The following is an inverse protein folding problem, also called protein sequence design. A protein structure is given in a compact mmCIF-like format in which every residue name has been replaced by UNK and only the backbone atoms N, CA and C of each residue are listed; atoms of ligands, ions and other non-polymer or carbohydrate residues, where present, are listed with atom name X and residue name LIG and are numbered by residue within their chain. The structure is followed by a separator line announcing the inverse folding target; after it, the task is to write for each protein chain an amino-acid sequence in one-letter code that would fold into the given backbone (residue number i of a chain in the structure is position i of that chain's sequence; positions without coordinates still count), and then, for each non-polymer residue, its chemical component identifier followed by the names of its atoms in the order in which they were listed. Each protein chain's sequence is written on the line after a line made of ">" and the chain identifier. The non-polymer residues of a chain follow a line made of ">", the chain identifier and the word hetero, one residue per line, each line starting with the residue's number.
data_IF_780061420994
#
_entry.id   IF_780061420994
#
_cell.length_a   1.000
_cell.length_b   1.000
_cell.length_c   1.000
_cell.angle_alpha   90.00
_cell.angle_beta   90.00
_cell.angle_gamma   90.00
#
_symmetry.space_group_name_H-M   'P 1'
#
loop_
_entity.id
_entity.type
_entity.pdbx_description
1 polymer ?
#
# COMPACT_ATOMS: atom_id res chain seq x y z
N UNK A 1 -15.56 13.01 2.81
CA UNK A 1 -14.60 12.69 2.31
C UNK A 1 -13.42 12.06 3.15
N UNK A 2 -13.46 12.46 4.51
CA UNK A 2 -12.68 11.72 5.68
C UNK A 2 -12.54 10.11 5.57
N UNK A 3 -13.78 9.71 5.54
CA UNK A 3 -14.17 8.71 6.26
C UNK A 3 -13.36 7.42 5.46
N UNK A 4 -13.61 7.42 4.19
CA UNK A 4 -12.70 7.00 3.09
C UNK A 4 -11.29 6.25 3.11
N UNK A 5 -10.84 7.91 3.29
CA UNK A 5 -9.10 7.64 3.55
C UNK A 5 -8.77 7.41 4.97
N UNK A 6 -9.55 7.71 6.14
CA UNK A 6 -9.41 7.81 6.96
C UNK A 6 -9.69 5.72 7.41
N UNK A 7 -10.37 5.56 6.78
CA UNK A 7 -10.80 3.81 6.64
C UNK A 7 -10.07 2.94 6.13
N UNK A 8 -9.28 3.30 4.75
CA UNK A 8 -8.40 2.87 4.52
C UNK A 8 -7.22 2.97 4.70
N UNK A 9 -6.39 4.04 5.50
CA UNK A 9 -5.39 4.06 6.47
C UNK A 9 -5.35 3.10 7.38
N UNK A 10 -6.12 3.49 8.64
CA UNK A 10 -6.21 2.01 9.42
C UNK A 10 -6.21 0.51 9.31
N UNK A 11 -6.78 0.43 8.41
CA UNK A 11 -7.03 -1.05 7.80
C UNK A 11 -5.63 -1.70 7.12
N UNK A 12 -5.11 -0.49 6.16
CA UNK A 12 -3.94 -0.57 5.57
C UNK A 12 -2.99 -0.90 6.84
N UNK A 13 -2.80 -0.21 7.73
CA UNK A 13 -1.72 -0.34 9.12
C UNK A 13 -2.22 -1.40 8.92
N UNK A 14 -3.29 -1.89 10.14
CA UNK A 14 -3.87 -3.24 10.31
C UNK A 14 -3.57 -4.66 9.76
N UNK A 15 -3.37 -4.51 8.39
CA UNK A 15 -3.17 -5.44 7.22
C UNK A 15 -1.37 -5.16 7.34
N UNK A 16 -0.78 -4.60 7.63
CA UNK A 16 0.51 -4.46 7.27
C UNK A 16 1.44 -5.04 8.29
N UNK A 17 0.68 -4.49 9.62
CA UNK A 17 1.66 -4.54 10.99
C UNK A 17 1.78 -6.45 11.15
N UNK A 18 1.22 -7.52 10.86
CA UNK A 18 1.29 -9.09 11.20
C UNK A 18 2.17 -9.32 10.11
N UNK A 19 2.21 -8.45 9.23
CA UNK A 19 2.98 -8.82 8.37
C UNK A 19 4.82 -8.76 8.25
N UNK A 20 4.53 -7.24 8.67
CA UNK A 20 5.84 -6.23 9.11
C UNK A 20 6.50 -6.98 10.24
N UNK A 21 5.78 -7.43 11.62
CA UNK A 21 6.20 -8.21 12.26
C UNK A 21 7.06 -9.46 11.96
N UNK A 22 6.36 -10.38 11.09
CA UNK A 22 7.08 -11.82 10.84
C UNK A 22 7.94 -11.22 10.07
N UNK A 23 7.79 -10.86 9.34
CA UNK A 23 9.13 -10.11 8.64
C UNK A 23 10.36 -9.96 9.33
N UNK A 24 10.10 -9.06 10.13
CA UNK A 24 11.25 -8.51 11.02
C UNK A 24 11.74 -10.37 12.15
N UNK A 25 10.89 -10.40 12.40
CA UNK A 25 11.14 -11.97 13.49
C UNK A 25 11.61 -13.21 12.36
N UNK A 26 11.60 -12.69 11.33
CA UNK A 26 12.13 -13.48 10.35
C UNK A 26 13.81 -13.18 10.16
N UNK A 27 13.93 -11.89 10.07
CA UNK A 27 15.02 -11.27 9.90
C UNK A 27 16.00 -11.26 11.35
N UNK A 28 15.38 -11.46 11.88
CA UNK A 28 15.78 -11.36 13.67
C UNK A 28 16.25 -12.90 13.65
N UNK A 29 15.77 -14.14 13.01
CA UNK A 29 15.97 -15.25 13.29
C UNK A 29 17.71 -15.71 12.73
N UNK A 30 17.48 -14.77 11.65
CA UNK A 30 18.62 -14.91 10.67
C UNK A 30 19.88 -14.48 10.94
N UNK A 31 20.55 -13.62 12.02
CA UNK A 31 21.51 -13.13 13.16
C UNK A 31 22.33 -14.63 13.63
N UNK A 32 21.54 -15.88 13.93
CA UNK A 32 21.79 -16.94 14.17
C UNK A 32 23.18 -17.59 13.14
N UNK A 33 23.52 -16.91 11.98
CA UNK A 33 24.60 -16.85 10.60
C UNK A 33 25.21 -16.11 10.80
N UNK A 34 25.94 -14.97 11.41
CA UNK A 34 27.11 -14.61 11.47
C UNK A 34 27.31 -13.17 11.01
N UNK A 35 25.93 -12.46 10.19
CA UNK A 35 26.44 -11.31 9.27
C UNK A 35 26.15 -9.82 10.01
N UNK A 36 26.74 -9.03 9.88
CA UNK A 36 27.08 -7.97 9.88
C UNK A 36 25.83 -6.89 10.15
N UNK A 37 26.71 -5.35 11.10
CA UNK A 37 25.74 -4.46 10.88
C UNK A 37 25.11 -3.28 10.08
N UNK A 38 25.39 -4.13 8.88
CA UNK A 38 24.45 -3.12 7.69
C UNK A 38 22.85 -3.84 7.28
N UNK A 39 22.54 -4.98 8.23
CA UNK A 39 20.95 -5.85 7.75
C UNK A 39 19.90 -4.39 8.37
N UNK A 40 19.93 -4.07 9.13
CA UNK A 40 19.30 -3.01 10.44
C UNK A 40 18.98 -1.59 9.44
N UNK A 41 20.18 -1.37 8.34
CA UNK A 41 19.52 -0.48 7.22
C UNK A 41 18.77 -0.90 6.32
N UNK A 42 18.63 -1.96 5.66
CA UNK A 42 18.56 -2.30 4.88
C UNK A 42 16.65 -3.39 4.94
N UNK A 43 16.78 -3.83 6.66
CA UNK A 43 15.61 -4.21 7.47
C UNK A 43 13.79 -3.55 6.39
N UNK A 44 14.12 -2.41 6.47
CA UNK A 44 12.39 -1.53 5.69
C UNK A 44 12.44 -1.61 4.49
N UNK A 45 13.87 -1.91 3.58
CA UNK A 45 13.55 -2.00 2.55
C UNK A 45 13.15 -3.74 2.07
N UNK A 46 13.40 -4.64 2.82
CA UNK A 46 13.18 -5.98 2.79
C UNK A 46 11.99 -6.01 2.99
N UNK A 47 11.31 -5.26 4.26
CA UNK A 47 9.99 -5.44 4.56
C UNK A 47 8.70 -4.68 3.36
N UNK A 48 9.38 -3.62 2.93
CA UNK A 48 8.04 -2.87 2.09
C UNK A 48 8.34 -3.76 0.99
N UNK A 49 9.09 -4.05 0.49
CA UNK A 49 9.45 -5.22 -1.21
C UNK A 49 8.76 -6.23 -0.41
N UNK A 50 8.43 -6.90 0.68
CA UNK A 50 7.24 -8.03 1.17
C UNK A 50 6.07 -7.88 1.12
N UNK A 51 6.18 -6.32 1.32
CA UNK A 51 4.29 -6.07 1.22
C UNK A 51 4.01 -5.43 0.17
N UNK A 52 4.81 -5.35 -1.01
CA UNK A 52 4.65 -5.20 -2.63
C UNK A 52 4.38 -6.08 -3.12
N UNK A 53 5.22 -7.37 -2.47
CA UNK A 53 5.05 -8.81 -3.56
C UNK A 53 3.56 -9.29 -2.53
N UNK A 54 3.23 -8.92 -1.54
CA UNK A 54 2.51 -9.56 -0.94
C UNK A 54 0.98 -8.87 -1.52
N UNK A 55 1.00 -7.96 -2.07
CA UNK A 55 -0.11 -7.44 -2.52
C UNK A 55 -0.34 -7.75 -4.37
N UNK A 56 0.60 -7.93 -4.84
CA UNK A 56 1.26 -8.30 -6.53
C UNK A 56 0.49 -9.78 -6.06
N UNK A 57 1.00 -10.98 -5.00
CA UNK A 57 0.69 -11.89 -5.17
C UNK A 57 -0.70 -12.36 -4.66
N UNK A 58 -1.35 -11.57 -3.91
CA UNK A 58 -2.34 -11.89 -3.20
C UNK A 58 -3.32 -11.62 -4.51
N UNK A 59 -3.30 -10.29 -5.31
CA UNK A 59 -4.44 -9.96 -6.30
C UNK A 59 -4.04 -11.02 -7.57
N UNK A 60 -3.16 -11.76 -7.69
CA UNK A 60 -2.81 -12.32 -9.26
C UNK A 60 -3.19 -13.63 -8.67
N UNK A 61 -3.44 -14.64 -7.46
CA UNK A 61 -3.48 -15.60 -7.15
C UNK A 61 -4.83 -16.18 -6.57
N UNK A 62 -5.55 -15.03 -5.73
CA UNK A 62 -6.12 -14.92 -5.13
C UNK A 62 -7.63 -13.91 -5.95
N UNK A 63 -6.86 -13.13 -6.78
CA UNK A 63 -8.24 -12.24 -7.25
C UNK A 63 -9.07 -11.18 -6.31
N UNK A 64 -7.89 -11.07 -5.15
CA UNK A 64 -8.17 -10.10 -3.84
C UNK A 64 -7.17 -9.49 -3.29
N UNK A 65 -7.42 -8.21 -2.95
CA UNK A 65 -6.08 -7.62 -2.45
C UNK A 65 -6.06 -8.34 -0.99
N UNK A 66 -5.12 -8.06 -0.40
CA UNK A 66 -5.23 -8.19 1.29
C UNK A 66 -5.79 -7.11 1.54
N UNK A 67 -5.89 -6.16 1.62
CA UNK A 67 -7.24 -5.60 2.65
C UNK A 67 -8.67 -5.80 2.12
N UNK A 68 -8.54 -6.45 0.98
CA UNK A 68 -10.33 -6.99 1.24
C UNK A 68 -10.32 -8.15 1.84
N UNK A 69 -9.39 -8.96 2.40
CA UNK A 69 -9.55 -10.31 2.82
C UNK A 69 -9.97 -9.89 4.41
N UNK A 70 -9.31 -8.67 4.77
CA UNK A 70 -9.82 -8.46 6.43
C UNK A 70 -10.49 -7.63 6.48
N UNK A 71 -11.30 -6.70 5.20
CA UNK A 71 -12.12 -5.74 5.52
C UNK A 71 -13.02 -5.70 4.29
N UNK A 72 -13.33 -6.72 2.92
CA UNK A 72 -13.48 -6.47 2.16
C UNK A 72 -15.52 -5.83 2.44
N UNK A 73 -16.08 -6.40 3.28
CA UNK A 73 -17.66 -6.15 3.92
C UNK A 73 -17.78 -4.53 3.78
N UNK A 74 -16.81 -3.95 4.48
CA UNK A 74 -17.00 -2.73 4.92
C UNK A 74 -16.62 -1.29 3.96
N UNK A 75 -16.12 -2.17 3.36
CA UNK A 75 -15.54 -0.87 1.86
C UNK A 75 -16.20 -0.63 0.80
N UNK A 76 -17.46 -1.98 0.56
CA UNK A 76 -18.43 -1.69 -0.96
C UNK A 76 -17.28 -1.23 -1.81
N UNK A 77 -16.38 -1.95 -2.19
CA UNK A 77 -15.51 -1.21 -3.23
C UNK A 77 -15.50 -2.45 -4.48
N UNK A 78 -15.60 -2.21 -5.71
CA UNK A 78 -15.74 -3.19 -6.96
C UNK A 78 -14.63 -4.09 -7.01
N UNK A 79 -14.62 -4.83 -7.54
CA UNK A 79 -13.71 -5.66 -8.00
C UNK A 79 -12.82 -4.93 -8.80
N UNK A 80 -12.73 -3.56 -9.71
CA UNK A 80 -11.92 -3.35 -10.45
C UNK A 80 -11.19 -2.54 -9.43
N UNK A 81 -11.84 -1.54 -8.53
CA UNK A 81 -11.62 -0.58 -7.60
C UNK A 81 -10.54 -1.54 -6.24
N UNK A 82 -10.88 -2.31 -6.07
CA UNK A 82 -10.13 -3.21 -5.19
C UNK A 82 -8.55 -3.89 -6.21
N UNK A 83 -8.39 -3.83 -7.15
CA UNK A 83 -7.44 -4.39 -8.19
C UNK A 83 -6.62 -2.79 -8.52
N UNK A 84 -7.21 -2.23 -8.28
CA UNK A 84 -6.47 -0.22 -8.35
C UNK A 84 -5.86 -0.20 -6.99
N UNK A 85 -6.63 -0.52 -5.87
CA UNK A 85 -6.17 -0.04 -4.63
C UNK A 85 -4.90 -1.52 -4.64
N UNK A 86 -4.68 -2.15 -4.77
CA UNK A 86 -3.76 -3.34 -4.39
C UNK A 86 -2.30 -3.13 -5.75
N UNK A 87 -2.95 -2.76 -7.11
CA UNK A 87 -1.53 -2.29 -7.59
C UNK A 87 -1.18 -0.85 -6.99
N UNK A 88 -1.89 0.06 -6.45
CA UNK A 88 -1.17 1.24 -6.60
C UNK A 88 -0.96 1.29 -4.49
N UNK A 89 -1.26 0.13 -3.73
CA UNK A 89 -0.47 -0.34 -2.59
C UNK A 89 0.86 -0.34 -2.87
N UNK A 90 1.43 -1.96 -4.20
CA UNK A 90 2.39 -2.37 -4.28
C UNK A 90 3.21 -1.24 -4.77
N UNK A 91 2.33 -0.38 -5.75
CA UNK A 91 3.76 0.78 -6.12
C UNK A 91 4.02 1.97 -4.90
N UNK A 92 3.34 1.86 -4.42
CA UNK A 92 3.84 2.94 -3.07
C UNK A 92 4.40 2.22 -2.15
N UNK A 93 4.56 1.17 -1.61
CA UNK A 93 5.67 0.00 -1.22
C UNK A 93 6.81 0.13 -1.97
N UNK A 94 7.02 -0.27 -3.00
CA UNK A 94 8.31 -0.33 -3.54
C UNK A 94 9.03 1.22 -4.15
N UNK A 95 8.04 2.21 -4.22
CA UNK A 95 8.35 3.62 -3.94
C UNK A 95 9.33 3.90 -2.45
N UNK A 96 8.83 3.32 -1.28
CA UNK A 96 9.58 3.46 0.06
C UNK A 96 10.61 2.49 0.16
N UNK A 97 10.46 1.53 -0.47
CA UNK A 97 11.64 0.49 -0.39
C UNK A 97 12.87 0.93 -0.98
N UNK A 98 12.96 1.42 -2.73
CA UNK A 98 13.26 2.15 -3.17
C UNK A 98 14.32 3.66 -2.58
N UNK A 99 13.34 4.31 -2.06
CA UNK A 99 13.86 5.50 -1.35
C UNK A 99 14.43 5.27 -0.29
N UNK A 100 13.93 3.76 0.85
CA UNK A 100 15.03 3.76 2.22
C UNK A 100 16.53 2.81 1.18
N UNK A 101 16.32 2.57 0.32
CA UNK A 101 17.10 1.77 -0.12
C UNK A 101 18.57 2.88 -0.87
N UNK A 102 17.88 3.81 -0.76
CA UNK A 102 18.58 5.06 -1.53
C UNK A 102 19.58 5.62 -0.03
N UNK A 103 18.51 6.29 0.64
CA UNK A 103 18.89 6.73 2.34
C UNK A 103 19.41 6.21 2.90
N UNK A 104 19.40 4.54 2.91
CA UNK A 104 20.52 3.88 3.65
C UNK A 104 21.67 4.03 3.42
N UNK A 105 22.12 4.41 2.19
CA UNK A 105 23.71 4.47 1.55
C UNK A 105 24.14 5.61 1.66
N UNK A 106 22.80 7.15 2.51
CA UNK A 106 23.89 8.40 2.61
C UNK A 106 24.49 8.63 3.89
N UNK A 107 23.51 8.26 4.78
CA UNK A 107 23.96 8.75 6.18
C UNK A 107 22.93 8.10 7.15
N UNK A 108 23.29 7.82 8.38
CA UNK A 108 22.53 6.97 9.41
C UNK A 108 21.04 8.23 9.64
N UNK A 109 22.00 9.45 10.05
CA UNK A 109 21.01 10.19 10.26
C UNK A 109 20.00 10.48 9.50
N UNK A 110 20.08 11.25 8.16
CA UNK A 110 19.37 11.09 7.11
C UNK A 110 18.07 9.55 7.31
N UNK A 111 18.59 8.71 7.53
CA UNK A 111 18.05 7.52 7.30
C UNK A 111 17.15 7.29 8.67
N UNK A 112 17.26 7.43 9.39
CA UNK A 112 17.10 7.92 10.93
C UNK A 112 15.54 8.66 10.74
N UNK A 113 15.61 10.07 10.18
CA UNK A 113 14.41 11.02 9.90
C UNK A 113 13.80 10.27 8.74
N UNK A 114 13.80 9.91 7.80
CA UNK A 114 13.32 9.19 6.82
C UNK A 114 12.48 8.24 7.58
N UNK A 115 12.80 7.22 8.31
CA UNK A 115 11.91 6.45 8.90
C UNK A 115 10.91 6.90 9.43
N UNK A 116 10.76 7.91 10.45
CA UNK A 116 10.03 8.45 11.32
C UNK A 116 9.61 9.42 10.87
N UNK A 117 9.74 10.06 9.99
CA UNK A 117 8.89 11.34 9.05
C UNK A 117 8.22 10.83 7.92
N UNK A 118 9.46 10.62 7.21
CA UNK A 118 9.10 10.98 5.42
C UNK A 118 8.09 9.10 4.97
N UNK A 119 8.53 8.36 5.67
CA UNK A 119 8.02 6.90 5.75
C UNK A 119 6.73 6.78 6.01
N UNK A 120 5.85 7.62 7.27
CA UNK A 120 4.58 7.53 7.82
C UNK A 120 4.26 8.96 6.51
N UNK A 121 4.67 10.00 6.31
CA UNK A 121 3.90 10.63 5.95
C UNK A 121 3.85 10.33 4.02
N UNK A 122 4.75 9.33 2.92
CA UNK A 122 4.87 8.93 2.34
C UNK A 122 3.75 7.98 2.19
N UNK A 123 3.61 7.17 3.20
CA UNK A 123 2.13 6.10 3.24
C UNK A 123 0.85 6.86 3.17
N UNK A 124 0.73 8.13 4.28
CA UNK A 124 -0.19 8.22 4.46
C UNK A 124 -0.66 9.34 3.40
N UNK A 125 0.06 10.31 2.77
CA UNK A 125 -0.13 10.66 1.58
C UNK A 125 -0.39 9.80 0.54
N UNK A 126 0.12 8.94 0.33
CA UNK A 126 0.19 8.15 -0.87
C UNK A 126 -0.92 7.15 -0.67
N UNK A 127 -1.82 6.84 0.14
CA UNK A 127 -3.33 5.91 0.57
C UNK A 127 -4.52 7.26 0.49
N UNK A 128 -4.27 8.68 0.91
CA UNK A 128 -4.67 9.56 0.70
C UNK A 128 -5.30 10.00 -1.17
N UNK A 129 -4.25 9.85 -1.70
CA UNK A 129 -4.10 9.84 -2.87
C UNK A 129 -4.88 9.12 -3.93
N UNK A 130 -4.30 7.37 -3.15
CA UNK A 130 -5.00 6.49 -3.91
C UNK A 130 -6.98 6.16 -3.50
N UNK A 131 -7.14 6.74 -2.66
CA UNK A 131 -8.82 6.46 -1.97
C UNK A 131 -9.47 7.85 -3.03
N UNK A 132 -8.27 8.90 -3.35
CA UNK A 132 -8.90 10.44 -4.09
C UNK A 132 -9.55 9.77 -5.07
N UNK A 133 -8.02 8.95 -6.16
CA UNK A 133 -8.55 8.76 -7.34
C UNK A 133 -9.46 7.63 -7.70
N UNK A 134 -9.85 6.16 -6.68
CA UNK A 134 -10.59 5.65 -6.74
C UNK A 134 -11.80 6.50 -6.67
N UNK A 135 -12.20 7.48 -5.73
CA UNK A 135 -13.66 8.30 -5.31
C UNK A 135 -14.11 9.40 -6.81
N UNK A 136 -12.81 9.53 -7.27
CA UNK A 136 -12.83 10.24 -8.65
C UNK A 136 -13.43 9.50 -9.85
N UNK A 137 -12.94 8.45 -9.80
CA UNK A 137 -13.00 7.18 -10.98
C UNK A 137 -14.90 6.96 -10.72
N UNK A 138 -15.11 6.46 -9.36
CA UNK A 138 -16.10 6.30 -8.83
C UNK A 138 -17.31 7.13 -9.53
N UNK A 139 -17.20 8.33 -9.54
CA UNK A 139 -18.09 9.62 -9.52
C UNK A 139 -18.00 9.93 -10.97
N UNK A 140 -17.11 9.78 -11.63
CA UNK A 140 -17.34 10.29 -13.05
C UNK A 140 -17.98 8.86 -13.71
N UNK A 141 -17.65 7.43 -13.34
CA UNK A 141 -18.66 6.61 -13.77
C UNK A 141 -19.85 6.50 -13.28
N UNK A 142 -20.43 7.28 -12.59
CA UNK A 142 -21.84 7.62 -12.03
C UNK A 142 -22.46 8.40 -12.91
N UNK A 143 -21.91 9.85 -13.18
CA UNK A 143 -22.13 10.48 -14.01
C UNK A 143 -22.32 10.28 -15.47
N UNK A 144 -21.37 9.78 -16.23
CA UNK A 144 -21.65 9.01 -17.20
C UNK A 144 -22.92 7.95 -17.57
N UNK A 145 -23.21 7.57 -16.72
CA UNK A 145 -24.17 6.81 -16.64
C UNK A 145 -25.51 7.32 -16.60
N UNK A 146 -25.68 8.46 -16.05
CA UNK A 146 -26.90 9.13 -15.74
C UNK A 146 -26.81 10.14 -17.18
N UNK A 147 -26.17 10.44 -18.02
CA UNK A 147 -25.98 11.39 -19.22
C UNK A 147 -26.54 10.37 -19.83
N UNK A 148 -25.47 8.86 -20.08
CA UNK A 148 -26.42 8.02 -20.98
C UNK A 148 -27.71 7.43 -21.00
N UNK A 149 -28.53 7.66 -19.50
CA UNK A 149 -29.93 7.17 -19.48
C UNK A 149 -30.79 8.29 -19.57
N UNK A 150 -29.92 9.46 -20.07
CA UNK A 150 -30.78 10.74 -20.39
C UNK A 150 -30.55 11.21 -21.98
N UNK A 151 -30.07 10.29 -22.31
CA UNK A 151 -29.68 10.72 -24.07
C UNK A 151 -30.67 9.80 -24.69
N UNK A 152 -31.63 10.19 -25.97
CA UNK A 152 -32.13 9.27 -26.79
C UNK A 152 -31.52 8.71 -27.72
N UNK A 153 -32.03 7.08 -27.78
CA UNK A 153 -31.45 6.39 -28.21
C UNK A 153 -31.14 6.99 -29.76
N UNK A 154 -29.42 6.45 -29.57
CA UNK A 154 -28.90 6.52 -30.78
C UNK A 154 -29.96 6.35 -32.48
N UNK A 155 -30.12 6.86 -32.95
CA UNK A 155 -30.79 6.15 -34.70
C UNK A 155 -29.11 5.31 -35.36
#
# INVERSE_FOLDING_TARGET
>A
MVGLSWGLLWRTVVVLTPVGMAISALISMWPSFGLRPHVELLEPTIIFVSYAAMFIVADSLFRRSPVQFVFGWRLQLTIAEWRELSFGMAALMSVIAALNFVVASLSTFLWVNFKLFAIPFVLSFGVVLLARRIQKARFEATVLRQVEARMPPRP
#
